data_IF_108111476523
#
_entry.id   IF_108111476523
#
_cell.length_a   1.000
_cell.length_b   1.000
_cell.length_c   1.000
_cell.angle_alpha   90.00
_cell.angle_beta   90.00
_cell.angle_gamma   90.00
#
_symmetry.space_group_name_H-M   'P 1'
#
loop_
_entity.id
_entity.type
_entity.pdbx_description
1 polymer ?
#
# COMPACT_ATOMS: atom_id res chain seq x y z
N UNK A 1 13.75 -26.59 -15.33
CA UNK A 1 12.15 -25.99 -15.35
C UNK A 1 11.19 -26.05 -14.31
N UNK A 2 12.03 -25.72 -13.10
CA UNK A 2 11.33 -24.99 -11.95
C UNK A 2 11.05 -24.02 -11.92
N UNK A 3 11.07 -22.75 -12.61
CA UNK A 3 10.91 -21.47 -12.00
C UNK A 3 9.32 -20.63 -12.09
N UNK A 4 8.41 -21.68 -12.37
CA UNK A 4 7.28 -21.35 -13.50
C UNK A 4 6.75 -21.28 -12.15
N UNK A 5 6.30 -22.51 -11.00
CA UNK A 5 5.73 -22.20 -9.92
C UNK A 5 5.67 -21.79 -8.78
N UNK A 6 6.77 -20.44 -8.58
CA UNK A 6 6.78 -19.25 -7.15
C UNK A 6 5.67 -18.47 -7.39
N UNK A 7 5.52 -17.72 -8.72
CA UNK A 7 4.43 -16.69 -9.24
C UNK A 7 3.09 -16.93 -8.55
N UNK A 8 2.45 -18.07 -8.24
CA UNK A 8 0.87 -18.69 -8.19
C UNK A 8 0.62 -19.00 -7.17
N UNK A 9 1.31 -18.69 -5.91
CA UNK A 9 1.00 -18.38 -4.85
C UNK A 9 1.77 -17.87 -3.94
N UNK A 10 1.96 -16.40 -4.17
CA UNK A 10 2.45 -14.99 -3.36
C UNK A 10 1.55 -14.72 -3.61
N UNK A 11 0.21 -14.57 -2.48
CA UNK A 11 -1.07 -14.25 -2.88
C UNK A 11 -0.76 -12.56 -2.22
N UNK A 12 -0.70 -11.54 -3.41
CA UNK A 12 -0.59 -10.20 -3.45
C UNK A 12 -0.76 -9.82 -1.87
N UNK A 13 -0.45 -8.66 -1.56
CA UNK A 13 -1.07 -8.36 0.02
C UNK A 13 -2.23 -7.07 -0.54
N UNK A 14 -1.96 -6.68 -1.99
CA UNK A 14 -3.65 -6.36 -2.30
C UNK A 14 -4.63 -7.02 -2.46
N UNK A 15 -4.57 -8.48 -2.85
CA UNK A 15 -5.32 -9.62 -2.14
C UNK A 15 -5.93 -9.52 -1.40
N UNK A 16 -4.99 -9.72 -0.13
CA UNK A 16 -5.58 -9.73 1.47
C UNK A 16 -6.18 -8.62 1.75
N UNK A 17 -5.58 -7.34 1.92
CA UNK A 17 -6.16 -5.69 1.78
C UNK A 17 -8.07 -6.23 1.21
N UNK A 18 -7.99 -6.29 -0.06
CA UNK A 18 -9.64 -6.14 -0.13
C UNK A 18 -10.21 -7.02 0.42
N UNK A 19 -9.85 -8.12 0.58
CA UNK A 19 -10.65 -9.26 1.67
C UNK A 19 -10.89 -8.70 2.92
N UNK A 20 -9.67 -7.84 3.73
CA UNK A 20 -10.35 -7.50 4.77
C UNK A 20 -10.82 -5.87 4.64
N UNK A 21 -10.66 -5.31 3.87
CA UNK A 21 -12.10 -3.97 3.21
C UNK A 21 -13.28 -4.71 3.10
N UNK A 22 -13.25 -6.09 2.56
CA UNK A 22 -14.80 -6.32 2.12
C UNK A 22 -15.28 -6.99 3.53
N UNK A 23 -14.23 -7.55 4.71
CA UNK A 23 -14.84 -8.07 5.98
C UNK A 23 -15.32 -6.93 6.51
N UNK A 24 -14.62 -5.93 6.77
CA UNK A 24 -14.90 -5.07 7.73
C UNK A 24 -16.20 -3.97 7.18
N UNK A 25 -15.98 -4.00 5.68
CA UNK A 25 -17.39 -3.12 5.50
C UNK A 25 -18.74 -4.24 5.52
N UNK A 26 -18.84 -5.32 5.59
CA UNK A 26 -19.90 -6.60 5.87
C UNK A 26 -20.32 -6.10 7.48
N UNK A 27 -19.48 -6.31 8.13
CA UNK A 27 -19.50 -6.10 9.93
C UNK A 27 -19.96 -5.02 10.32
N UNK A 28 -20.02 -3.67 9.06
CA UNK A 28 -20.55 -2.34 9.19
C UNK A 28 -21.78 -2.21 8.65
N UNK A 29 -21.94 -3.59 8.00
CA UNK A 29 -23.62 -3.49 7.10
C UNK A 29 -23.48 -2.32 5.91
N UNK A 30 -22.55 -2.48 5.40
CA UNK A 30 -22.52 -1.35 4.47
C UNK A 30 -22.02 -2.13 3.07
N UNK A 31 -23.17 -1.40 2.31
CA UNK A 31 -22.90 -1.69 0.53
C UNK A 31 -21.49 -0.86 0.03
N UNK A 32 -21.07 -1.97 -1.05
CA UNK A 32 -19.80 -1.38 -1.87
C UNK A 32 -20.12 0.08 -2.69
N UNK A 33 -21.36 1.02 -2.48
CA UNK A 33 -21.71 2.35 -3.07
C UNK A 33 -21.17 3.18 -1.83
N UNK A 34 -22.11 2.51 -0.83
CA UNK A 34 -21.91 3.57 0.45
C UNK A 34 -20.05 3.72 0.73
N UNK A 35 -19.81 2.54 0.61
CA UNK A 35 -17.99 2.95 1.39
C UNK A 35 -17.38 3.61 0.05
N UNK A 36 -17.88 3.40 -1.07
CA UNK A 36 -17.18 3.95 -2.07
C UNK A 36 -17.30 5.76 -1.86
N UNK A 37 -18.92 6.03 -1.75
CA UNK A 37 -18.91 7.04 -1.55
C UNK A 37 -18.39 8.01 -0.23
N UNK A 38 -18.30 7.10 0.65
CA UNK A 38 -17.15 7.49 2.32
C UNK A 38 -15.72 7.93 1.66
N UNK A 39 -15.71 7.18 0.96
CA UNK A 39 -13.98 7.50 0.20
C UNK A 39 -13.75 8.82 -0.30
N UNK A 40 -15.14 8.95 -1.39
CA UNK A 40 -14.82 10.23 -2.08
C UNK A 40 -15.19 11.42 -1.19
N UNK A 41 -16.03 11.54 -0.64
CA UNK A 41 -15.58 12.52 0.55
C UNK A 41 -14.40 12.88 1.18
N UNK A 42 -13.25 12.05 1.46
CA UNK A 42 -12.14 12.47 1.71
C UNK A 42 -11.43 12.76 0.16
N UNK A 43 -12.07 13.00 -0.91
CA UNK A 43 -11.44 13.87 -2.24
C UNK A 43 -10.50 12.52 -2.78
N UNK A 44 -11.20 11.20 -2.52
CA UNK A 44 -10.28 9.94 -3.73
C UNK A 44 -11.18 9.82 -4.32
N UNK A 45 -11.04 9.45 -5.77
CA UNK A 45 -11.58 9.12 -6.86
C UNK A 45 -11.82 7.54 -6.38
N UNK A 46 -13.10 7.12 -5.79
CA UNK A 46 -13.57 6.00 -6.05
C UNK A 46 -14.85 5.27 -6.50
N UNK A 47 -15.29 4.59 -7.18
CA UNK A 47 -16.07 3.87 -7.78
C UNK A 47 -16.69 2.49 -7.25
N UNK A 48 -18.03 2.25 -7.15
CA UNK A 48 -18.14 1.29 -7.00
C UNK A 48 -17.57 -0.13 -7.74
N UNK A 49 -17.51 -0.16 -8.95
CA UNK A 49 -16.51 -0.82 -9.85
C UNK A 49 -15.41 -1.04 -9.44
N UNK A 50 -14.55 0.08 -8.51
CA UNK A 50 -13.43 0.19 -8.54
C UNK A 50 -12.75 -0.41 -7.20
N UNK A 51 -14.28 -0.03 -6.52
CA UNK A 51 -14.13 -0.89 -5.07
C UNK A 51 -14.51 -2.44 -5.46
N UNK A 52 -15.59 -2.78 -6.41
CA UNK A 52 -15.24 -4.26 -6.64
C UNK A 52 -14.35 -4.83 -7.06
N UNK A 53 -13.86 -4.58 -7.73
CA UNK A 53 -12.07 -4.87 -8.59
C UNK A 53 -10.81 -5.18 -7.02
N UNK A 54 -11.22 -3.89 -6.14
CA UNK A 54 -10.38 -4.04 -5.05
C UNK A 54 -10.81 -5.48 -3.77
N UNK A 55 -12.41 -5.74 -3.78
CA UNK A 55 -12.48 -6.63 -2.76
C UNK A 55 -12.67 -7.80 -3.79
N UNK A 56 -12.49 -7.97 -4.54
CA UNK A 56 -12.88 -9.26 -5.85
C UNK A 56 -11.97 -9.78 -6.76
N UNK A 57 -11.60 -8.45 -7.38
CA UNK A 57 -10.82 -8.73 -8.28
C UNK A 57 -11.49 -8.55 -9.46
N UNK A 58 -10.81 -8.45 -10.87
CA UNK A 58 -11.56 -8.39 -11.84
C UNK A 58 -12.12 -9.74 -12.90
N UNK A 59 -11.92 -10.73 -12.04
CA UNK A 59 -12.23 -11.86 -12.59
C UNK A 59 -11.84 -13.09 -11.68
N UNK A 60 -11.88 -12.92 -10.38
CA UNK A 60 -11.53 -13.44 -9.32
C UNK A 60 -9.90 -13.93 -8.88
N UNK A 61 -9.16 -13.53 -10.47
CA UNK A 61 -7.72 -14.04 -10.20
C UNK A 61 -6.67 -12.77 -10.31
N UNK A 62 -7.48 -11.25 -10.86
CA UNK A 62 -6.68 -9.89 -11.02
C UNK A 62 -6.84 -8.84 -10.18
N UNK A 63 -6.65 -8.99 -9.47
CA UNK A 63 -6.66 -8.06 -7.79
C UNK A 63 -6.17 -6.52 -8.58
N UNK A 64 -7.02 -5.26 -8.31
CA UNK A 64 -6.52 -4.14 -8.53
C UNK A 64 -5.54 -3.79 -7.80
N UNK A 65 -4.65 -3.47 -7.76
CA UNK A 65 -3.46 -3.01 -6.74
C UNK A 65 -4.16 -1.84 -6.02
N UNK A 66 -3.90 -2.12 -4.82
CA UNK A 66 -4.18 -0.91 -3.95
C UNK A 66 -3.05 0.33 -3.68
N UNK A 67 -3.40 1.49 -3.34
CA UNK A 67 -2.38 2.43 -3.48
C UNK A 67 -2.52 2.60 -2.04
N UNK A 68 -1.07 3.20 -1.52
CA UNK A 68 -1.06 4.08 0.23
C UNK A 68 -1.95 4.48 0.17
N UNK A 69 -2.22 5.87 -0.39
CA UNK A 69 -3.31 6.54 -0.40
C UNK A 69 -4.48 5.85 0.25
N UNK A 70 -5.07 5.23 -0.68
CA UNK A 70 -6.57 4.19 -1.03
C UNK A 70 -6.41 3.01 0.91
N UNK A 71 -5.41 2.47 1.00
CA UNK A 71 -4.96 1.88 2.20
C UNK A 71 -5.37 2.62 3.47
N UNK A 72 -4.84 3.98 3.19
CA UNK A 72 -4.80 4.80 4.20
C UNK A 72 -6.38 5.70 4.20
N UNK A 73 -6.98 5.47 3.49
CA UNK A 73 -8.75 5.94 3.07
C UNK A 73 -9.33 5.12 4.00
N UNK A 74 -9.10 3.68 3.46
CA UNK A 74 -10.35 2.46 3.98
C UNK A 74 -9.67 2.66 5.73
N UNK A 75 -8.18 3.14 6.24
CA UNK A 75 -8.14 3.10 7.40
C UNK A 75 -9.11 3.80 8.33
N UNK A 76 -8.88 4.75 7.79
CA UNK A 76 -9.66 6.36 8.28
C UNK A 76 -11.42 6.21 8.01
N UNK A 77 -11.70 5.53 6.97
CA UNK A 77 -13.22 5.40 6.97
C UNK A 77 -13.69 4.42 8.04
N UNK A 78 -13.00 3.22 8.46
CA UNK A 78 -12.95 2.09 9.08
C UNK A 78 -12.95 2.48 10.51
N UNK A 79 -11.95 3.88 11.09
CA UNK A 79 -11.64 3.88 11.89
C UNK A 79 -10.29 2.57 12.79
N UNK A 80 -9.64 2.73 12.17
CA UNK A 80 -8.39 1.16 12.06
C UNK A 80 -7.49 1.61 12.20
N UNK A 81 -6.44 0.47 12.27
CA UNK A 81 -4.81 0.71 12.16
C UNK A 81 -5.12 0.41 10.99
N UNK A 82 -4.19 0.38 10.52
CA UNK A 82 -3.63 0.25 9.01
C UNK A 82 -2.95 -1.14 9.03
N UNK A 83 -2.56 -1.65 10.17
CA UNK A 83 -1.95 -2.88 10.12
C UNK A 83 -3.22 -3.86 10.51
N UNK A 84 -4.42 -3.74 10.41
CA UNK A 84 -5.24 -4.51 10.46
C UNK A 84 -6.21 -4.89 9.15
N UNK A 85 -5.83 -4.05 8.29
CA UNK A 85 -6.12 -4.01 6.96
C UNK A 85 -4.56 -4.67 6.18
N UNK A 86 -3.64 -4.75 6.55
CA UNK A 86 -2.68 -5.28 5.89
C UNK A 86 -2.98 -6.56 6.49
N UNK A 87 -2.66 -7.15 7.69
CA UNK A 87 -2.31 -8.53 8.22
C UNK A 87 -3.97 -9.17 8.62
N UNK A 88 -4.98 -8.54 8.98
CA UNK A 88 -5.71 -8.81 9.71
C UNK A 88 -5.75 -8.29 11.39
N UNK A 89 -7.17 -8.87 11.65
CA UNK A 89 -7.22 -7.89 13.12
C UNK A 89 -5.84 -7.97 14.03
N UNK A 90 -5.16 -7.29 14.52
CA UNK A 90 -3.87 -7.51 15.51
C UNK A 90 -4.97 -7.09 16.97
N UNK A 91 -4.18 -8.05 17.88
CA UNK A 91 -4.53 -7.68 19.63
C UNK A 91 -4.36 -5.99 19.85
N UNK A 92 -3.55 -5.36 19.11
CA UNK A 92 -3.07 -4.04 19.35
C UNK A 92 -3.83 -2.97 18.63
N UNK A 93 -5.15 -2.35 18.97
CA UNK A 93 -4.95 -0.67 18.60
C UNK A 93 -4.07 0.68 18.73
N UNK A 94 -3.63 0.74 17.62
CA UNK A 94 -3.08 1.86 17.62
C UNK A 94 -4.13 2.83 16.74
N UNK A 95 -4.57 3.69 17.79
CA UNK A 95 -5.64 4.63 17.06
C UNK A 95 -4.44 5.85 16.32
N UNK A 96 -3.92 5.86 15.22
CA UNK A 96 -3.23 6.18 14.38
C UNK A 96 -3.91 8.14 14.07
N UNK A 97 -3.75 8.86 15.09
CA UNK A 97 -4.17 10.15 14.51
C UNK A 97 -3.89 10.62 13.20
N UNK A 98 -4.74 10.38 11.86
CA UNK A 98 -4.51 10.52 10.46
C UNK A 98 -5.26 12.29 10.77
N UNK A 99 -4.03 13.16 10.19
CA UNK A 99 -4.68 14.45 9.76
C UNK A 99 -5.72 14.48 8.87
N UNK A 100 -6.39 15.71 8.55
CA UNK A 100 -7.32 15.65 7.67
C UNK A 100 -7.18 15.98 6.05
N UNK A 101 -5.50 16.72 6.10
CA UNK A 101 -5.11 16.71 4.41
C UNK A 101 -5.08 15.79 3.60
N UNK A 102 -6.02 14.92 3.05
CA UNK A 102 -5.32 13.97 2.06
C UNK A 102 -5.33 14.78 0.38
N UNK A 103 -4.61 15.18 0.26
CA UNK A 103 -3.60 15.13 -1.02
C UNK A 103 -3.31 14.29 -1.91
N UNK A 104 -3.76 13.83 -2.89
CA UNK A 104 -3.39 13.37 -4.20
C UNK A 104 -1.87 12.89 -3.81
N UNK A 105 -1.32 11.82 -3.57
CA UNK A 105 0.24 11.42 -3.42
C UNK A 105 0.71 12.14 -2.36
N UNK A 106 0.15 12.34 -0.92
CA UNK A 106 0.64 12.51 0.16
C UNK A 106 1.40 11.30 0.89
N UNK A 107 0.81 10.53 1.04
CA UNK A 107 1.41 9.81 2.12
C UNK A 107 2.74 8.61 0.66
N UNK A 108 2.40 8.20 -0.37
CA UNK A 108 3.47 8.19 -1.30
C UNK A 108 4.63 8.79 -1.11
N UNK A 109 4.64 10.77 -0.93
CA UNK A 109 5.59 11.14 -0.72
C UNK A 109 6.52 11.10 0.43
N UNK A 110 5.07 10.58 1.94
CA UNK A 110 6.01 10.68 3.16
C UNK A 110 6.91 8.59 3.09
N UNK A 111 5.89 8.14 2.59
CA UNK A 111 6.95 6.93 2.16
C UNK A 111 8.16 6.66 1.78
N UNK A 112 7.95 7.54 0.65
CA UNK A 112 9.51 7.78 -0.21
C UNK A 112 10.27 8.65 0.98
N UNK A 113 10.49 9.41 1.07
CA UNK A 113 11.33 10.44 1.85
C UNK A 113 11.70 9.34 3.51
N UNK A 114 10.89 8.53 3.86
CA UNK A 114 11.11 7.67 4.99
C UNK A 114 11.72 6.24 4.33
N UNK A 115 11.39 5.79 3.25
CA UNK A 115 12.30 4.73 2.49
C UNK A 115 14.01 5.47 2.63
N UNK A 116 14.19 6.40 1.70
CA UNK A 116 15.11 7.26 1.89
C UNK A 116 16.23 7.06 2.86
N UNK A 117 15.43 7.74 4.17
CA UNK A 117 16.00 8.22 5.27
C UNK A 117 16.26 6.65 6.13
N UNK A 118 15.70 5.38 6.11
CA UNK A 118 16.02 4.42 6.39
C UNK A 118 16.95 3.61 5.90
N UNK A 119 17.27 3.66 4.36
CA UNK A 119 18.42 3.50 3.40
C UNK A 119 19.51 4.16 3.95
N UNK A 120 19.63 5.35 3.92
CA UNK A 120 20.56 6.05 4.51
C UNK A 120 21.03 5.39 5.78
N UNK A 121 19.96 5.74 6.91
CA UNK A 121 20.09 5.25 8.26
C UNK A 121 21.27 3.88 8.47
N UNK A 122 20.58 2.46 7.75
CA UNK A 122 21.12 1.19 7.49
C UNK A 122 22.43 1.47 6.23
N UNK A 123 22.98 2.49 5.84
CA UNK A 123 23.94 2.58 4.88
C UNK A 123 24.04 1.73 3.33
N UNK A 124 22.13 1.49 3.41
CA UNK A 124 22.53 0.51 1.86
C UNK A 124 22.08 1.29 0.83
N UNK A 125 23.21 0.71 -0.27
CA UNK A 125 22.97 1.51 -1.39
C UNK A 125 21.57 1.82 -2.48
N UNK A 126 21.14 2.55 -3.39
CA UNK A 126 19.78 2.47 -3.97
C UNK A 126 20.09 1.31 -4.62
N UNK A 127 20.61 0.46 -5.38
CA UNK A 127 21.20 -0.47 -5.23
C UNK A 127 20.74 -1.74 -5.16
N UNK A 128 21.08 -1.79 -3.99
CA UNK A 128 21.04 -2.82 -3.10
C UNK A 128 19.40 -3.02 -2.87
N UNK A 129 18.73 -1.87 -2.32
CA UNK A 129 17.67 -1.99 -2.48
C UNK A 129 16.53 -2.09 -2.96
N UNK A 130 16.92 -1.82 -4.76
CA UNK A 130 16.39 -2.11 -5.86
C UNK A 130 16.47 -3.85 -6.01
N UNK A 131 17.52 -4.55 -5.72
CA UNK A 131 18.25 -5.51 -5.80
C UNK A 131 17.17 -6.65 -5.30
N UNK A 132 16.97 -6.08 -3.35
CA UNK A 132 16.52 -6.43 -2.24
C UNK A 132 14.64 -6.78 -2.86
N UNK A 133 14.27 -5.69 -3.44
CA UNK A 133 12.90 -5.60 -3.72
C UNK A 133 12.51 -6.53 -4.90
N UNK A 134 13.53 -6.59 -6.33
CA UNK A 134 13.33 -7.39 -7.26
C UNK A 134 13.43 -9.04 -6.88
N UNK A 135 13.95 -9.03 -6.02
CA UNK A 135 14.22 -10.35 -5.50
C UNK A 135 12.77 -10.88 -4.83
N UNK A 136 12.48 -9.82 -3.95
CA UNK A 136 10.69 -10.19 -3.62
C UNK A 136 9.74 -9.81 -4.73
N UNK A 137 9.65 -9.87 -5.82
CA UNK A 137 9.32 -10.21 -7.47
C UNK A 137 8.61 -8.57 -7.64
N UNK A 138 9.07 -7.16 -7.08
CA UNK A 138 8.95 -6.45 -7.28
C UNK A 138 9.06 -5.96 -8.55
N UNK A 139 8.61 -4.99 -9.68
CA UNK A 139 9.15 -4.92 -10.50
C UNK A 139 10.30 -3.35 -10.19
N UNK A 140 11.27 -3.84 -9.86
CA UNK A 140 12.21 -2.70 -9.20
C UNK A 140 13.40 -2.68 -10.24
N UNK A 141 13.57 -2.62 -11.51
CA UNK A 141 14.72 -3.52 -12.10
C UNK A 141 15.29 -2.20 -12.57
N UNK A 142 14.95 -1.36 -12.28
CA UNK A 142 16.27 0.34 -12.16
C UNK A 142 16.52 1.09 -11.09
N UNK A 143 17.60 1.26 -10.41
CA UNK A 143 17.82 2.06 -9.54
C UNK A 143 16.97 3.57 -10.02
N UNK A 144 16.68 4.00 -11.18
CA UNK A 144 15.55 4.94 -11.00
C UNK A 144 13.94 4.71 -10.27
N UNK A 145 13.48 4.15 -10.40
CA UNK A 145 12.35 3.88 -9.84
C UNK A 145 12.20 3.87 -8.49
N UNK A 146 13.80 3.37 -7.75
CA UNK A 146 13.67 3.69 -6.46
C UNK A 146 13.69 5.22 -6.43
N UNK A 147 14.49 6.10 -7.06
CA UNK A 147 14.96 7.44 -7.33
C UNK A 147 13.74 8.08 -6.82
N UNK A 148 13.04 7.72 -8.02
CA UNK A 148 11.27 8.41 -8.10
C UNK A 148 10.83 8.42 -6.79
N UNK A 149 10.44 7.26 -6.33
CA UNK A 149 9.65 7.07 -5.45
C UNK A 149 10.63 7.92 -3.48
N UNK A 150 11.68 7.79 -3.91
CA UNK A 150 12.67 8.36 -2.93
C UNK A 150 12.46 10.14 -3.10
N UNK A 151 12.38 10.75 -4.30
CA UNK A 151 12.13 11.81 -4.11
C UNK A 151 10.81 12.29 -4.10
N UNK A 152 9.50 11.40 -4.35
CA UNK A 152 8.14 11.68 -4.30
C UNK A 152 7.99 12.70 -6.04
N UNK A 153 9.13 12.05 -6.98
CA UNK A 153 9.02 12.42 -8.44
C UNK A 153 8.18 11.51 -8.91
N UNK A 154 6.78 11.53 -9.16
CA UNK A 154 6.04 11.07 -10.11
C UNK A 154 5.64 12.30 -11.47
N UNK A 155 6.05 11.64 -12.40
CA UNK A 155 6.03 12.61 -13.96
C UNK A 155 4.73 12.70 -14.09
N UNK A 156 4.23 14.24 -13.95
CA UNK A 156 3.43 15.15 -14.24
C UNK A 156 2.49 14.70 -15.66
N UNK A 157 1.76 13.61 -15.74
CA UNK A 157 0.46 12.81 -16.56
C UNK A 157 0.30 11.50 -15.49
N UNK A 158 1.02 11.23 -14.52
CA UNK A 158 -0.15 9.96 -13.86
C UNK A 158 0.88 9.56 -12.44
N UNK A 159 0.25 9.77 -11.23
CA UNK A 159 0.72 9.41 -9.99
C UNK A 159 1.21 8.15 -10.15
N UNK A 160 2.56 8.07 -10.27
CA UNK A 160 2.77 6.58 -9.92
C UNK A 160 2.55 6.67 -7.92
N UNK A 161 1.53 6.40 -7.81
CA UNK A 161 1.69 5.87 -6.28
C UNK A 161 2.18 4.68 -6.15
N UNK A 162 2.87 4.78 -4.55
CA UNK A 162 2.86 3.66 -4.08
C UNK A 162 2.33 2.99 -3.25
N UNK A 163 2.22 1.13 -4.09
CA UNK A 163 1.31 0.25 -3.63
C UNK A 163 1.88 -0.39 -2.72
N UNK A 164 0.30 -0.83 -2.56
CA UNK A 164 -0.07 -1.32 -0.76
C UNK A 164 1.60 -2.79 -0.45
N UNK A 165 1.26 -3.56 -2.24
CA UNK A 165 2.27 -4.00 -2.11
C UNK A 165 3.89 -3.74 -2.22
N UNK A 166 4.23 -2.64 -2.60
CA UNK A 166 5.32 -1.72 -2.23
C UNK A 166 5.74 -1.30 -1.13
N UNK A 167 4.94 -1.20 -0.56
CA UNK A 167 5.17 -0.56 1.10
C UNK A 167 5.52 -1.66 1.89
N UNK A 168 4.64 -2.50 1.66
CA UNK A 168 5.17 -4.03 2.78
C UNK A 168 6.41 -4.62 2.31
N UNK A 169 7.04 -4.17 0.79
CA UNK A 169 8.45 -5.18 0.61
C UNK A 169 9.42 -4.39 1.55
N UNK A 170 8.66 -2.64 1.14
CA UNK A 170 10.16 -2.18 1.67
C UNK A 170 10.64 -2.15 2.73
N UNK A 171 9.03 -2.61 3.98
CA UNK A 171 8.90 -2.60 5.41
C UNK A 171 9.54 -4.19 5.58
N UNK A 172 9.74 -5.26 5.09
CA UNK A 172 10.39 -6.08 4.83
C UNK A 172 11.71 -6.45 5.78
N UNK A 173 11.96 -7.90 6.58
CA UNK A 173 13.24 -7.83 7.04
C UNK A 173 14.62 -7.56 5.66
N UNK A 174 14.37 -8.28 4.54
CA UNK A 174 15.08 -8.29 3.55
C UNK A 174 15.51 -7.07 2.97
N UNK A 175 14.65 -6.22 2.96
CA UNK A 175 15.10 -4.27 2.63
C UNK A 175 14.95 -3.66 3.25
N UNK A 176 14.67 -3.28 4.88
CA UNK A 176 14.47 -1.97 5.31
C UNK A 176 14.62 -2.81 7.11
N UNK A 177 13.72 -3.61 7.29
CA UNK A 177 13.55 -3.94 8.41
C UNK A 177 12.83 -3.25 9.29
N UNK A 178 11.57 -2.45 9.51
CA UNK A 178 11.06 -1.77 10.05
C UNK A 178 9.56 -1.84 9.40
N UNK A 179 8.68 -1.72 11.01
CA UNK A 179 7.28 -1.82 10.49
C UNK A 179 6.67 -0.31 9.13
N UNK A 180 5.85 -0.95 8.88
CA UNK A 180 5.20 -0.23 7.73
C UNK A 180 4.83 1.07 8.33
N UNK A 181 4.23 1.15 9.34
CA UNK A 181 3.15 2.22 9.93
C UNK A 181 4.87 3.32 9.86
N UNK A 182 6.17 2.71 10.38
CA UNK A 182 7.68 4.26 10.71
C UNK A 182 7.45 4.24 9.02
N UNK A 183 6.79 3.76 8.17
CA UNK A 183 6.97 4.70 6.67
C UNK A 183 5.71 5.63 6.29
N UNK A 184 4.75 5.36 7.02
CA UNK A 184 3.51 5.83 7.13
C UNK A 184 3.55 7.40 7.73
N UNK A 185 4.47 7.66 8.44
CA UNK A 185 4.69 8.63 9.95
C UNK A 185 4.89 9.93 9.19
N UNK A 186 4.59 11.11 9.36
CA UNK A 186 5.49 12.19 8.71
C UNK A 186 6.73 12.52 9.95
N UNK A 187 8.00 12.60 9.72
CA UNK A 187 9.09 12.91 10.64
C UNK A 187 9.88 14.09 10.50
#
# INVERSE_FOLDING_TARGET
>A
MAESRRTADQVSISRQVGKNIQRKRWDLGWTQGQLATKIRALGLPMSQQSLSQIENGKDGAHYRSVSVEELMAFAFVFEIAVTDLLFGPQKRTVAASFTSNWTKGHYSRIVGRNVKRYREKLKLSERQVADAMSQLGMQMKDVQNLKRIEQGYHNFGSPSTVSVDQLVAFSSKEVLNVNPEDLLVEV
#
